data_IF_023765921997
#
_entry.id   IF_023765921997
#
_cell.length_a   1.000
_cell.length_b   1.000
_cell.length_c   1.000
_cell.angle_alpha   90.00
_cell.angle_beta   90.00
_cell.angle_gamma   90.00
#
_symmetry.space_group_name_H-M   'P 1'
#
loop_
_entity.id
_entity.type
_entity.pdbx_description
1 polymer ?
#
# COMPACT_ATOMS: atom_id res chain seq x y z
N UNK A 1 5.93 32.84 -2.51
CA UNK A 1 6.13 31.66 -1.50
C UNK A 1 5.01 31.04 -2.84
N UNK A 2 5.15 29.69 -3.01
CA UNK A 2 4.00 28.74 -3.82
C UNK A 2 3.14 28.26 -2.75
N UNK A 3 1.92 27.77 -3.16
CA UNK A 3 1.15 27.96 -2.18
C UNK A 3 0.40 25.93 -2.67
N UNK A 4 0.09 25.19 -2.10
CA UNK A 4 -0.66 23.68 -2.06
C UNK A 4 -2.41 24.11 -2.07
N UNK A 5 -2.93 23.55 -3.35
CA UNK A 5 -4.43 23.55 -3.40
C UNK A 5 -4.54 22.22 -2.77
N UNK A 6 -5.50 21.86 -1.87
CA UNK A 6 -5.68 20.80 -1.43
C UNK A 6 -6.83 20.63 -1.35
N UNK A 7 -7.38 19.34 -1.59
CA UNK A 7 -8.68 18.61 -1.39
C UNK A 7 -8.36 18.33 -0.16
N UNK A 8 -9.74 18.48 0.66
CA UNK A 8 -9.92 17.88 1.99
C UNK A 8 -10.73 16.95 2.09
N UNK A 9 -11.09 15.51 3.21
CA UNK A 9 -12.13 14.80 3.23
C UNK A 9 -13.24 15.36 4.12
N UNK A 10 -13.69 16.72 3.27
CA UNK A 10 -15.32 17.32 4.32
C UNK A 10 -16.23 17.84 3.45
N UNK A 11 -16.94 17.77 3.36
CA UNK A 11 -18.21 17.90 2.66
C UNK A 11 -18.63 19.07 2.43
N UNK A 12 -17.63 19.58 1.61
CA UNK A 12 -17.93 21.08 1.04
C UNK A 12 -16.99 21.00 -0.69
N UNK A 13 -17.58 21.40 -1.12
CA UNK A 13 -16.86 21.52 -2.99
C UNK A 13 -16.24 22.65 -2.93
N UNK A 14 -14.95 22.61 -2.36
CA UNK A 14 -13.85 23.98 -2.55
C UNK A 14 -12.75 23.32 -2.06
N UNK A 15 -11.37 23.58 -2.91
CA UNK A 15 -10.63 23.24 -2.33
C UNK A 15 -9.50 24.76 -1.37
N UNK A 16 -8.50 24.20 -0.24
CA UNK A 16 -8.31 24.95 0.41
C UNK A 16 -6.69 25.33 0.06
N UNK A 17 -6.47 26.50 0.11
CA UNK A 17 -4.83 26.76 0.17
C UNK A 17 -4.06 26.93 1.28
N UNK A 18 -2.58 26.14 0.81
CA UNK A 18 -2.00 26.24 2.25
C UNK A 18 -0.75 26.62 1.66
N UNK A 19 0.26 27.42 2.68
CA UNK A 19 1.47 27.40 2.52
C UNK A 19 2.28 26.63 2.34
N UNK A 20 3.49 26.09 1.36
CA UNK A 20 4.07 25.41 0.78
C UNK A 20 5.99 26.08 1.65
N UNK A 21 6.12 25.22 2.58
CA UNK A 21 7.78 25.68 3.00
C UNK A 21 8.67 25.65 2.19
N UNK A 22 9.50 26.43 1.85
CA UNK A 22 10.97 26.19 0.91
C UNK A 22 11.57 24.73 0.79
N UNK A 23 11.46 24.40 1.92
CA UNK A 23 12.34 22.88 2.16
C UNK A 23 11.16 22.17 1.42
N UNK A 24 10.04 22.20 1.08
CA UNK A 24 9.34 21.28 0.88
C UNK A 24 8.60 21.42 -0.85
N UNK A 25 8.56 20.12 -1.59
CA UNK A 25 8.36 19.74 -2.61
C UNK A 25 7.43 18.97 -2.73
N UNK A 26 6.36 19.45 -3.71
CA UNK A 26 4.88 18.32 -3.24
C UNK A 26 4.55 18.14 -5.20
N UNK A 27 3.92 17.19 -5.31
CA UNK A 27 3.22 17.27 -6.82
C UNK A 27 1.90 17.11 -6.39
N UNK A 28 1.07 16.91 -7.94
CA UNK A 28 -0.22 16.70 -7.67
C UNK A 28 -0.53 15.34 -7.40
N UNK A 29 -1.60 14.79 -6.59
CA UNK A 29 -1.95 13.66 -6.33
C UNK A 29 -0.84 13.12 -4.78
N UNK A 30 -0.27 13.53 -4.99
CA UNK A 30 -0.06 13.57 -3.33
C UNK A 30 -0.23 13.65 -1.76
N UNK A 31 -0.12 13.12 -0.96
CA UNK A 31 -1.09 13.13 0.06
C UNK A 31 0.34 14.48 0.74
N UNK A 32 -0.75 15.80 1.34
CA UNK A 32 -0.13 16.12 2.88
C UNK A 32 -0.97 15.90 3.98
N UNK A 33 -0.20 16.05 5.09
CA UNK A 33 -0.66 16.55 6.26
C UNK A 33 -0.85 18.12 6.54
N UNK A 34 -2.15 18.50 7.14
CA UNK A 34 -2.02 19.93 6.99
C UNK A 34 -2.95 20.08 8.34
N UNK A 35 -2.95 21.49 9.17
CA UNK A 35 -4.03 21.75 9.86
C UNK A 35 -5.42 22.04 9.53
N UNK A 36 -6.56 21.57 10.13
CA UNK A 36 -7.66 21.92 10.12
C UNK A 36 -8.59 22.07 11.25
N UNK A 37 -8.78 23.46 11.48
CA UNK A 37 -9.30 23.87 12.52
C UNK A 37 -8.71 23.71 13.97
N UNK A 38 -9.00 22.63 15.16
CA UNK A 38 -8.06 21.71 15.56
C UNK A 38 -7.58 20.30 15.75
N UNK A 39 -7.63 20.13 14.26
CA UNK A 39 -7.27 18.48 14.32
C UNK A 39 -6.08 19.11 12.92
N UNK A 40 -5.52 17.61 13.02
CA UNK A 40 -4.39 17.48 11.50
C UNK A 40 -5.30 16.84 10.78
N UNK A 41 -5.52 16.95 9.25
CA UNK A 41 -6.11 16.30 8.62
C UNK A 41 -4.64 16.11 6.93
N UNK A 42 -4.72 14.38 6.67
CA UNK A 42 -4.38 14.00 5.48
C UNK A 42 -5.27 14.78 4.38
N UNK A 43 -4.75 15.26 3.08
CA UNK A 43 -5.61 15.87 1.86
C UNK A 43 -4.45 15.41 1.19
N UNK A 44 -5.27 15.80 -0.31
CA UNK A 44 -4.56 15.67 -1.69
C UNK A 44 -4.23 16.86 -1.89
N UNK A 45 -3.05 16.86 -2.77
CA UNK A 45 -2.47 17.79 -3.66
C UNK A 45 -3.55 18.32 -4.96
N UNK A 46 -4.07 18.92 -5.20
CA UNK A 46 -5.10 19.16 -6.32
C UNK A 46 -3.77 20.04 -7.62
N UNK A 47 -3.28 21.26 -7.08
CA UNK A 47 -2.64 21.86 -7.87
C UNK A 47 -1.91 22.87 -6.89
N UNK A 48 -0.78 23.38 -7.26
CA UNK A 48 0.91 24.20 -6.80
C UNK A 48 0.22 25.90 -7.49
N UNK A 49 0.06 26.75 -6.62
CA UNK A 49 -0.43 28.10 -7.12
C UNK A 49 0.96 28.67 -7.02
N UNK A 50 0.47 29.91 -7.24
CA UNK A 50 1.96 31.12 -6.94
C UNK A 50 1.16 32.23 -6.14
N UNK A 51 -0.28 31.94 -6.51
CA UNK A 51 -1.05 33.64 -6.07
C UNK A 51 -2.57 32.80 -5.43
N UNK A 52 -2.89 32.97 -4.63
CA UNK A 52 -3.95 32.61 -3.63
C UNK A 52 -4.65 34.16 -3.40
N UNK A 53 -6.12 33.69 -3.06
CA UNK A 53 -6.86 35.35 -2.97
C UNK A 53 -7.48 34.94 -1.32
N UNK A 54 -6.84 33.50 -0.51
CA UNK A 54 -6.82 33.75 0.92
C UNK A 54 -5.99 34.62 1.85
N UNK A 55 -6.42 35.48 2.41
CA UNK A 55 -6.17 36.44 3.25
C UNK A 55 -4.79 35.70 4.02
N UNK A 56 -3.57 36.03 3.91
CA UNK A 56 -2.38 35.54 4.14
C UNK A 56 -2.76 35.33 5.89
N UNK A 57 -3.47 36.35 6.90
CA UNK A 57 -3.79 35.73 8.00
C UNK A 57 -4.56 34.30 8.44
N UNK A 58 -4.56 33.83 7.42
CA UNK A 58 -5.96 32.74 7.60
C UNK A 58 -4.70 31.55 7.09
N UNK A 59 -3.71 31.84 6.28
CA UNK A 59 -3.01 30.88 5.40
C UNK A 59 -2.31 30.01 6.81
N UNK A 60 -2.65 28.60 6.57
CA UNK A 60 -1.42 28.06 7.49
C UNK A 60 -0.76 27.10 6.35
N UNK A 61 0.68 26.76 6.92
CA UNK A 61 2.05 25.80 6.26
C UNK A 61 0.98 24.48 6.37
N UNK A 62 1.86 24.00 5.25
CA UNK A 62 1.56 22.78 4.88
C UNK A 62 2.84 21.55 6.12
N UNK A 63 2.40 21.03 7.03
CA UNK A 63 2.93 20.11 7.99
C UNK A 63 3.69 19.13 7.57
N UNK A 64 3.26 18.21 6.55
CA UNK A 64 4.29 17.01 6.15
C UNK A 64 3.79 16.78 4.59
N UNK A 65 4.57 16.39 3.93
CA UNK A 65 4.48 15.60 2.44
C UNK A 65 4.63 14.51 2.96
N UNK A 66 3.44 13.52 2.48
CA UNK A 66 3.54 12.31 2.68
C UNK A 66 4.23 10.98 1.92
N UNK A 67 3.94 11.95 0.44
CA UNK A 67 3.96 11.19 -0.75
C UNK A 67 5.29 11.70 -1.86
N UNK A 68 6.09 11.25 -2.25
CA UNK A 68 7.39 12.14 -3.40
C UNK A 68 6.74 11.82 -4.67
N UNK A 69 5.56 11.60 -4.82
CA UNK A 69 5.33 11.18 -6.47
C UNK A 69 3.53 10.74 -6.41
N UNK A 70 2.72 10.66 -7.30
CA UNK A 70 1.20 11.03 -7.06
C UNK A 70 1.15 9.26 -6.84
N UNK A 71 0.01 9.67 -5.83
CA UNK A 71 -0.54 7.80 -5.33
C UNK A 71 -1.84 7.06 -6.26
N UNK A 72 -1.81 8.14 -7.23
CA UNK A 72 -3.17 8.27 -8.54
C UNK A 72 -2.36 7.96 -10.05
N UNK A 73 -2.52 7.12 -10.83
CA UNK A 73 -2.45 7.48 -12.20
C UNK A 73 -3.15 8.26 -13.18
N UNK A 74 -2.83 8.59 -13.86
CA UNK A 74 -3.59 9.40 -14.98
C UNK A 74 -4.21 9.29 -15.12
N UNK A 75 -4.97 7.67 -15.48
CA UNK A 75 -6.66 7.43 -15.81
C UNK A 75 -7.28 7.39 -14.10
N UNK A 76 -6.87 7.13 -13.31
CA UNK A 76 -7.58 6.96 -12.22
C UNK A 76 -7.83 8.25 -11.64
N UNK A 77 -6.80 9.46 -11.63
CA UNK A 77 -7.30 10.64 -11.24
C UNK A 77 -8.42 11.39 -12.14
N UNK A 78 -8.23 10.97 -13.86
CA UNK A 78 -9.53 11.80 -14.79
C UNK A 78 -10.53 11.12 -14.15
N UNK A 79 -10.55 9.32 -13.83
CA UNK A 79 -11.70 8.85 -13.54
C UNK A 79 -12.42 9.85 -12.02
N UNK A 80 -12.06 9.79 -11.02
CA UNK A 80 -12.21 10.22 -10.10
C UNK A 80 -12.26 11.98 -9.68
N UNK A 81 -12.09 12.43 -10.62
CA UNK A 81 -12.49 13.97 -11.10
C UNK A 81 -13.84 14.02 -11.40
N UNK A 82 -13.76 13.14 -12.91
CA UNK A 82 -15.48 12.76 -13.15
C UNK A 82 -16.14 12.44 -12.69
N UNK A 83 -15.76 11.68 -11.22
CA UNK A 83 -16.83 10.70 -10.49
C UNK A 83 -17.33 11.87 -9.49
N UNK A 84 -16.24 12.43 -9.34
CA UNK A 84 -16.76 13.83 -8.26
C UNK A 84 -17.93 15.33 -9.08
N UNK A 85 -17.16 15.23 -9.93
CA UNK A 85 -18.39 16.17 -10.87
C UNK A 85 -19.67 15.23 -11.73
N UNK A 86 -20.07 14.15 -11.87
CA UNK A 86 -21.29 13.40 -12.60
C UNK A 86 -21.80 13.38 -11.03
N UNK A 87 -21.39 12.55 -9.83
CA UNK A 87 -22.08 12.61 -8.67
C UNK A 87 -22.65 13.98 -7.80
N UNK A 88 -21.60 14.98 -8.30
CA UNK A 88 -22.10 16.38 -7.50
C UNK A 88 -21.21 16.22 -6.12
N UNK A 89 -19.93 15.13 -6.07
CA UNK A 89 -19.60 15.20 -4.57
C UNK A 89 -18.28 15.78 -4.15
N UNK A 90 -17.86 16.31 -2.94
CA UNK A 90 -16.47 17.12 -2.56
C UNK A 90 -15.45 16.40 -3.49
N UNK A 91 -14.29 16.83 -4.23
CA UNK A 91 -13.34 15.92 -4.83
C UNK A 91 -12.17 15.40 -3.54
N UNK A 92 -12.44 16.45 -2.77
CA UNK A 92 -11.46 15.59 -1.19
C UNK A 92 -12.34 14.72 -0.42
N UNK A 93 -13.60 14.21 -0.45
CA UNK A 93 -13.81 12.73 -0.30
C UNK A 93 -13.61 11.81 -1.06
N UNK A 94 -13.92 12.06 -2.36
CA UNK A 94 -13.95 10.82 -3.31
C UNK A 94 -12.55 10.51 -3.59
N UNK A 95 -11.33 11.44 -3.78
CA UNK A 95 -10.44 11.26 -3.27
C UNK A 95 -9.70 10.01 -2.12
N UNK A 96 -10.60 10.68 -1.31
CA UNK A 96 -10.12 9.93 0.40
C UNK A 96 -10.85 8.63 0.09
N UNK A 97 -11.72 8.39 -0.15
CA UNK A 97 -12.56 7.21 -0.61
C UNK A 97 -12.12 6.50 -1.51
N UNK A 98 -10.96 6.41 -2.07
CA UNK A 98 -10.44 6.12 -3.28
C UNK A 98 -8.97 5.29 -2.65
N UNK A 99 -8.60 5.81 -1.29
CA UNK A 99 -7.48 5.61 -1.32
C UNK A 99 -7.87 4.69 -0.14
N UNK A 100 -6.83 3.32 0.25
CA UNK A 100 -6.97 2.65 1.38
C UNK A 100 -6.91 3.32 2.89
N UNK A 101 -7.48 2.47 3.69
CA UNK A 101 -7.65 3.01 4.92
C UNK A 101 -6.74 3.92 6.00
N UNK A 102 -5.65 2.93 5.53
CA UNK A 102 -4.08 3.32 6.05
C UNK A 102 -3.52 4.59 6.06
N UNK A 103 -3.85 4.62 4.05
CA UNK A 103 -3.06 5.60 4.10
C UNK A 103 -3.85 7.03 3.52
N UNK A 104 -5.11 7.26 4.26
CA UNK A 104 -6.17 7.56 4.77
C UNK A 104 -6.15 8.52 5.82
N UNK A 105 -5.35 7.48 6.75
CA UNK A 105 -4.54 7.78 8.29
C UNK A 105 -3.39 8.12 7.98
N UNK A 106 -2.54 8.69 7.10
CA UNK A 106 -1.13 9.26 7.28
C UNK A 106 -0.23 7.93 7.19
N UNK A 107 -0.68 6.60 7.04
CA UNK A 107 0.81 5.60 6.91
C UNK A 107 1.29 5.84 5.59
N UNK A 108 2.66 5.42 5.38
CA UNK A 108 3.43 5.71 3.88
C UNK A 108 2.96 4.70 3.36
N UNK A 109 3.08 4.91 1.84
CA UNK A 109 2.47 4.62 1.01
C UNK A 109 3.36 3.15 0.46
N UNK A 110 4.83 3.49 0.82
CA UNK A 110 5.88 2.42 0.68
C UNK A 110 5.66 1.52 1.45
N UNK A 111 5.77 0.27 1.28
CA UNK A 111 5.48 -0.98 2.51
C UNK A 111 7.11 -0.77 3.01
N UNK A 112 7.34 -0.27 4.26
CA UNK A 112 8.44 -0.56 5.45
C UNK A 112 9.35 -1.78 5.22
N UNK A 113 10.60 -1.57 4.34
CA UNK A 113 11.61 -2.85 4.13
C UNK A 113 11.86 -3.30 5.79
N UNK A 114 11.51 -4.87 5.54
CA UNK A 114 12.28 -5.37 6.84
C UNK A 114 13.49 -5.58 6.87
N UNK A 115 13.98 -5.11 8.35
CA UNK A 115 15.10 -5.41 8.61
C UNK A 115 14.73 -6.60 9.70
N UNK A 116 16.47 -7.45 8.68
CA UNK A 116 16.34 -8.62 9.36
C UNK A 116 17.96 -8.68 10.40
N UNK A 117 18.51 -9.38 11.08
CA UNK A 117 19.73 -9.20 11.64
C UNK A 117 20.09 -10.80 10.92
N UNK A 118 21.46 -10.43 11.05
CA UNK A 118 22.32 -11.61 10.09
C UNK A 118 23.65 -11.34 10.38
N UNK A 119 24.35 -12.57 10.83
CA UNK A 119 25.73 -12.95 11.24
C UNK A 119 26.65 -12.17 9.99
N UNK A 120 27.73 -11.83 10.96
CA UNK A 120 28.98 -11.18 9.89
C UNK A 120 29.83 -12.32 10.03
N UNK A 121 30.66 -12.51 8.95
CA UNK A 121 31.80 -13.15 9.08
C UNK A 121 32.84 -13.89 10.08
N UNK A 122 32.70 -12.68 11.31
CA UNK A 122 33.09 -12.62 12.84
C UNK A 122 31.89 -13.46 13.77
N UNK A 123 30.70 -13.30 13.38
CA UNK A 123 29.60 -13.98 13.97
C UNK A 123 29.43 -15.55 13.36
N UNK A 124 30.10 -16.02 12.52
CA UNK A 124 30.24 -17.35 12.10
C UNK A 124 31.49 -17.89 12.46
N UNK A 125 32.01 -17.03 12.62
CA UNK A 125 33.37 -17.66 13.27
C UNK A 125 33.58 -17.93 14.74
N UNK A 126 32.41 -17.35 15.58
CA UNK A 126 32.18 -17.35 16.66
C UNK A 126 31.40 -18.51 16.93
N UNK A 127 30.35 -18.78 15.86
CA UNK A 127 29.38 -19.56 16.07
C UNK A 127 30.49 -21.12 15.86
N UNK A 128 30.71 -21.15 14.77
CA UNK A 128 31.97 -23.07 14.71
C UNK A 128 32.76 -22.92 15.76
N UNK A 129 33.06 -21.76 16.32
CA UNK A 129 34.36 -21.66 17.10
C UNK A 129 34.00 -22.08 18.58
N UNK A 130 32.34 -21.47 19.16
CA UNK A 130 31.95 -22.04 20.71
C UNK A 130 32.24 -21.16 21.31
N UNK A 131 32.65 -19.45 20.65
CA UNK A 131 32.57 -18.15 21.60
C UNK A 131 32.13 -18.29 22.66
N UNK A 132 31.07 -18.20 22.82
CA UNK A 132 29.74 -17.55 22.99
C UNK A 132 29.05 -19.16 24.29
N UNK A 133 29.43 -19.92 24.49
CA UNK A 133 28.93 -21.06 25.05
C UNK A 133 29.15 -20.75 26.29
N UNK A 134 29.52 -19.85 27.31
CA UNK A 134 29.64 -19.06 28.82
C UNK A 134 27.52 -18.25 28.44
N UNK A 135 27.39 -18.14 26.94
CA UNK A 135 26.29 -16.73 27.51
C UNK A 135 24.83 -17.61 26.07
N UNK A 136 24.04 -18.66 26.77
CA UNK A 136 23.21 -19.29 26.24
C UNK A 136 22.50 -18.35 25.04
N UNK A 137 21.98 -17.12 25.78
CA UNK A 137 20.88 -16.49 25.15
C UNK A 137 21.88 -15.80 24.21
N UNK A 138 22.94 -15.14 23.74
CA UNK A 138 23.51 -14.32 22.99
C UNK A 138 23.98 -15.79 21.62
N UNK A 139 24.21 -17.17 21.87
CA UNK A 139 24.22 -17.94 21.38
C UNK A 139 22.94 -17.95 20.56
N UNK A 140 21.81 -18.40 20.96
CA UNK A 140 20.19 -18.89 20.41
C UNK A 140 20.30 -17.62 20.03
N UNK A 141 20.38 -16.13 20.29
CA UNK A 141 20.25 -14.68 19.37
C UNK A 141 21.18 -14.95 17.95
N UNK A 142 22.54 -15.18 18.02
CA UNK A 142 23.28 -15.28 16.69
C UNK A 142 22.76 -16.74 15.68
N UNK A 143 22.30 -17.65 16.46
CA UNK A 143 21.83 -18.91 15.42
C UNK A 143 20.37 -18.40 14.76
N UNK A 144 19.27 -17.81 15.55
CA UNK A 144 18.10 -17.31 15.48
C UNK A 144 18.37 -15.90 14.03
N UNK A 145 19.55 -15.22 14.29
CA UNK A 145 19.87 -14.44 13.06
C UNK A 145 20.10 -15.43 11.80
N UNK A 146 21.04 -15.96 11.69
CA UNK A 146 21.37 -17.09 11.09
C UNK A 146 20.47 -17.58 10.31
N UNK A 147 19.25 -17.74 10.86
CA UNK A 147 18.34 -18.14 9.96
C UNK A 147 17.31 -17.24 9.61
N UNK A 148 17.45 -16.15 9.94
CA UNK A 148 16.80 -14.93 9.30
C UNK A 148 15.95 -14.21 10.21
N UNK A 149 16.39 -13.98 11.40
CA UNK A 149 15.08 -13.21 12.59
C UNK A 149 14.93 -11.62 11.96
N UNK A 150 13.95 -11.32 11.92
CA UNK A 150 13.27 -9.86 12.05
C UNK A 150 13.13 -9.04 12.77
N UNK A 151 14.05 -7.97 12.59
CA UNK A 151 14.22 -6.91 14.19
C UNK A 151 13.18 -6.68 14.55
N UNK A 152 11.85 -6.35 14.24
CA UNK A 152 10.84 -5.85 14.82
C UNK A 152 9.90 -7.03 15.33
N UNK A 153 10.20 -8.09 14.95
CA UNK A 153 9.98 -9.31 15.92
C UNK A 153 10.89 -10.54 16.35
N UNK A 154 11.05 -10.19 17.48
CA UNK A 154 12.13 -11.44 18.11
C UNK A 154 11.99 -11.58 19.67
N UNK A 155 12.10 -12.91 19.98
CA UNK A 155 11.72 -13.13 21.55
C UNK A 155 13.03 -12.58 21.91
N UNK A 156 13.82 -12.19 21.71
CA UNK A 156 15.04 -11.62 22.58
C UNK A 156 15.27 -9.85 22.66
N UNK A 157 15.59 -9.83 24.25
CA UNK A 157 15.77 -8.41 24.86
C UNK A 157 16.86 -7.44 23.55
N UNK A 158 16.49 -5.99 23.81
CA UNK A 158 17.12 -5.62 23.11
C UNK A 158 18.90 -5.36 23.37
N UNK A 159 19.04 -5.48 24.62
CA UNK A 159 20.24 -5.85 25.14
C UNK A 159 21.46 -6.82 24.87
N UNK A 160 20.85 -8.21 24.42
CA UNK A 160 21.51 -8.73 23.78
C UNK A 160 22.16 -8.37 22.19
N UNK A 161 20.48 -8.22 21.50
CA UNK A 161 21.06 -7.70 20.01
C UNK A 161 22.65 -6.42 20.12
N UNK A 162 22.21 -5.33 21.17
CA UNK A 162 23.37 -4.41 21.00
C UNK A 162 24.53 -4.98 21.92
N UNK A 163 24.66 -6.30 22.37
CA UNK A 163 25.84 -6.71 22.82
C UNK A 163 26.70 -7.28 21.70
N UNK A 164 25.74 -8.59 20.76
CA UNK A 164 26.24 -9.52 19.51
C UNK A 164 26.78 -7.61 18.71
N UNK A 165 26.23 -6.78 18.31
CA UNK A 165 26.49 -5.55 17.40
C UNK A 165 27.82 -4.91 18.08
N UNK A 166 27.90 -5.00 19.55
CA UNK A 166 29.27 -4.35 19.99
C UNK A 166 30.45 -5.19 19.93
N UNK A 167 30.45 -6.39 19.22
CA UNK A 167 31.11 -7.36 18.93
C UNK A 167 31.18 -7.87 17.55
N UNK A 168 30.50 -7.07 16.73
CA UNK A 168 30.74 -7.20 15.42
C UNK A 168 30.38 -8.51 14.49
N UNK A 169 29.55 -8.95 15.60
CA UNK A 169 28.84 -10.55 15.27
C UNK A 169 27.88 -10.95 14.37
N UNK A 170 26.86 -9.51 14.38
CA UNK A 170 25.50 -9.33 13.57
C UNK A 170 25.73 -8.08 12.93
N UNK A 171 25.44 -7.81 11.67
CA UNK A 171 24.76 -6.61 11.00
C UNK A 171 23.55 -6.46 10.42
N UNK A 172 22.90 -5.27 10.04
CA UNK A 172 21.15 -5.19 10.05
C UNK A 172 21.44 -4.68 8.40
N UNK A 173 20.38 -6.23 7.88
CA UNK A 173 20.20 -6.42 6.23
C UNK A 173 18.91 -5.51 6.19
N UNK A 174 18.49 -4.51 5.34
CA UNK A 174 17.39 -4.48 4.72
C UNK A 174 16.89 -5.20 3.47
N UNK A 175 16.00 -6.14 3.51
CA UNK A 175 15.39 -6.78 2.65
C UNK A 175 13.80 -5.27 2.51
N UNK A 176 13.76 -5.74 1.00
CA UNK A 176 12.70 -5.01 0.16
C UNK A 176 11.69 -6.42 0.70
N UNK A 177 10.57 -5.85 0.79
CA UNK A 177 9.07 -6.98 1.28
C UNK A 177 9.40 -7.62 -0.35
N UNK A 178 9.27 -8.97 -0.12
CA UNK A 178 9.24 -9.62 -1.08
C UNK A 178 7.68 -9.77 -1.32
N UNK A 179 7.38 -8.59 -2.96
CA UNK A 179 6.20 -8.81 -3.20
C UNK A 179 5.64 -10.15 -3.90
N UNK A 180 5.21 -11.24 -2.68
CA UNK A 180 4.66 -12.05 -3.59
C UNK A 180 3.21 -11.70 -4.32
N UNK A 181 3.60 -11.90 -5.18
CA UNK A 181 2.72 -11.40 -6.60
C UNK A 181 1.61 -11.94 -6.15
N UNK A 182 0.39 -11.92 -6.27
CA UNK A 182 -1.27 -12.09 -5.84
C UNK A 182 -1.36 -13.79 -6.32
N UNK A 183 -0.71 -14.22 -7.71
CA UNK A 183 -0.71 -15.51 -8.43
C UNK A 183 0.14 -16.48 -7.48
N UNK A 184 1.41 -15.80 -6.20
CA UNK A 184 2.06 -16.78 -5.62
C UNK A 184 1.28 -17.25 -4.31
N UNK A 185 0.27 -15.76 -3.86
CA UNK A 185 0.16 -16.04 -2.97
C UNK A 185 -1.48 -17.10 -3.20
N UNK A 186 -1.77 -17.13 -4.19
CA UNK A 186 -2.94 -18.01 -4.54
C UNK A 186 -2.79 -19.31 -4.75
N UNK A 187 -1.20 -19.18 -5.02
CA UNK A 187 -0.80 -21.20 -5.39
C UNK A 187 -0.59 -21.70 -3.97
N UNK A 188 -0.95 -20.83 -2.81
CA UNK A 188 -0.55 -22.28 -1.76
C UNK A 188 -1.89 -21.74 -0.88
N UNK A 189 -3.05 -21.30 -1.62
CA UNK A 189 -4.08 -21.73 -1.16
C UNK A 189 -4.87 -21.72 -2.20
N UNK A 190 -5.54 -22.95 -2.72
CA UNK A 190 -6.28 -22.75 -4.18
C UNK A 190 -8.14 -22.46 -3.81
N UNK A 191 -7.87 -21.45 -4.24
CA UNK A 191 -9.84 -20.59 -3.86
C UNK A 191 -10.76 -22.10 -4.33
N UNK A 192 -10.66 -22.75 -5.49
CA UNK A 192 -11.45 -23.24 -6.42
C UNK A 192 -10.74 -24.82 -6.12
N UNK A 193 -11.35 -25.91 -5.45
CA UNK A 193 -10.75 -27.51 -5.76
C UNK A 193 -11.45 -27.89 -7.24
N UNK A 194 -9.82 -28.36 -7.94
CA UNK A 194 -10.87 -28.71 -9.63
C UNK A 194 -11.77 -29.64 -9.83
N UNK A 195 -11.82 -30.25 -8.53
CA UNK A 195 -12.57 -31.62 -8.39
C UNK A 195 -13.91 -31.62 -7.95
N UNK A 196 -14.16 -30.13 -7.48
CA UNK A 196 -15.76 -29.42 -7.06
C UNK A 196 -16.39 -28.86 -8.79
N UNK A 197 -15.09 -28.72 -9.91
CA UNK A 197 -15.52 -27.53 -10.87
C UNK A 197 -17.59 -28.51 -11.69
N UNK A 198 -18.29 -27.79 -11.78
CA UNK A 198 -19.52 -28.14 -12.16
C UNK A 198 -19.16 -28.26 -13.44
N UNK A 199 -20.04 -29.42 -14.43
CA UNK A 199 -19.97 -29.23 -15.97
C UNK A 199 -21.39 -28.60 -16.35
N UNK A 200 -20.54 -27.11 -17.53
CA UNK A 200 -21.74 -26.20 -18.06
C UNK A 200 -22.91 -26.90 -18.72
N UNK A 201 -23.80 -26.69 -18.28
CA UNK A 201 -24.71 -26.53 -19.30
C UNK A 201 -24.85 -26.32 -20.77
N UNK A 202 -25.24 -26.60 -22.11
CA UNK A 202 -24.95 -25.95 -23.13
C UNK A 202 -25.28 -24.80 -23.45
N UNK A 203 -26.37 -23.91 -22.57
CA UNK A 203 -26.48 -23.09 -22.60
C UNK A 203 -25.53 -21.92 -21.69
N UNK A 204 -24.82 -22.80 -20.74
CA UNK A 204 -23.70 -21.79 -20.02
C UNK A 204 -22.88 -21.93 -20.68
N UNK A 205 -22.38 -22.85 -21.41
CA UNK A 205 -21.01 -23.57 -21.93
C UNK A 205 -20.97 -22.25 -23.67
N UNK A 206 -22.07 -22.44 -23.98
CA UNK A 206 -22.13 -21.12 -25.31
C UNK A 206 -21.71 -19.90 -24.61
N UNK A 207 -22.53 -19.65 -23.85
CA UNK A 207 -22.64 -18.02 -23.00
C UNK A 207 -20.63 -17.82 -22.69
N UNK A 208 -20.53 -18.98 -21.90
CA UNK A 208 -18.29 -19.09 -22.00
C UNK A 208 -18.15 -18.83 -23.01
N UNK A 209 -18.00 -20.09 -23.81
CA UNK A 209 -17.46 -19.66 -25.22
C UNK A 209 -17.15 -18.38 -26.10
N UNK A 210 -18.30 -17.18 -25.89
CA UNK A 210 -18.35 -15.98 -26.35
C UNK A 210 -17.20 -15.48 -25.51
N UNK A 211 -17.56 -15.31 -24.18
CA UNK A 211 -16.74 -14.92 -23.27
C UNK A 211 -14.58 -14.78 -23.77
N UNK A 212 -14.61 -15.52 -24.15
CA UNK A 212 -13.11 -16.14 -24.44
C UNK A 212 -12.52 -15.52 -25.48
N UNK A 213 -13.17 -15.14 -26.61
CA UNK A 213 -12.45 -14.51 -27.60
C UNK A 213 -12.55 -12.65 -27.60
N UNK A 214 -12.60 -11.99 -26.71
CA UNK A 214 -12.81 -10.75 -26.74
C UNK A 214 -11.43 -10.04 -25.85
N UNK A 215 -11.01 -9.53 -27.10
CA UNK A 215 -9.58 -8.49 -26.35
C UNK A 215 -9.88 -7.07 -26.47
N UNK A 216 -9.45 -6.46 -25.19
CA UNK A 216 -9.67 -5.02 -25.16
C UNK A 216 -10.78 -4.81 -23.50
N UNK A 217 -11.42 -3.84 -23.60
CA UNK A 217 -12.53 -3.57 -22.42
C UNK A 217 -13.76 -4.19 -23.16
N UNK A 218 -14.85 -4.69 -22.72
CA UNK A 218 -16.06 -5.00 -22.84
C UNK A 218 -17.17 -5.29 -22.00
N UNK A 219 -18.59 -4.22 -22.15
CA UNK A 219 -18.91 -4.66 -21.16
C UNK A 219 -20.00 -5.69 -21.61
N UNK A 220 -20.43 -6.82 -20.68
CA UNK A 220 -21.64 -7.91 -20.78
C UNK A 220 -22.46 -8.12 -19.81
N UNK A 221 -23.49 -7.60 -20.12
CA UNK A 221 -24.60 -8.27 -19.36
C UNK A 221 -24.93 -9.47 -19.09
N UNK A 222 -24.73 -10.51 -18.55
CA UNK A 222 -25.28 -11.88 -17.93
C UNK A 222 -26.45 -11.91 -17.68
N UNK A 223 -27.83 -11.87 -18.69
CA UNK A 223 -29.00 -12.07 -18.15
C UNK A 223 -29.29 -13.52 -17.92
N UNK A 224 -30.22 -13.36 -16.93
CA UNK A 224 -30.63 -15.06 -16.26
C UNK A 224 -31.91 -15.29 -14.76
N UNK A 225 -31.99 -15.97 -14.81
CA UNK A 225 -33.71 -16.37 -13.41
C UNK A 225 -32.04 -16.56 -12.11
N UNK A 226 -32.63 -16.20 -11.02
CA UNK A 226 -32.06 -16.66 -9.90
C UNK A 226 -31.69 -18.45 -9.84
N UNK A 227 -30.58 -18.83 -9.54
CA UNK A 227 -30.10 -20.16 -9.60
C UNK A 227 -29.89 -20.78 -10.94
N UNK A 228 -29.78 -19.85 -12.16
CA UNK A 228 -29.68 -20.49 -13.32
C UNK A 228 -27.87 -20.70 -13.46
N UNK A 229 -26.97 -20.40 -12.36
CA UNK A 229 -25.62 -20.96 -12.50
C UNK A 229 -24.36 -19.91 -13.25
N UNK A 230 -25.17 -18.74 -13.05
CA UNK A 230 -24.08 -17.49 -13.62
C UNK A 230 -23.19 -17.73 -13.12
N UNK A 231 -23.41 -17.94 -12.05
CA UNK A 231 -22.21 -17.40 -10.38
C UNK A 231 -20.37 -18.64 -11.14
N UNK A 232 -21.13 -20.05 -11.53
CA UNK A 232 -20.46 -20.73 -12.39
C UNK A 232 -19.76 -20.33 -13.25
N UNK A 233 -20.26 -20.08 -14.24
CA UNK A 233 -19.88 -19.52 -15.60
C UNK A 233 -18.78 -18.12 -15.21
N UNK A 234 -18.99 -17.31 -13.72
CA UNK A 234 -18.06 -16.29 -13.72
C UNK A 234 -16.48 -16.78 -13.22
N UNK A 235 -16.78 -17.94 -11.75
CA UNK A 235 -15.77 -18.96 -11.31
C UNK A 235 -14.73 -19.55 -12.44
N UNK A 236 -15.30 -19.77 -13.56
CA UNK A 236 -14.81 -20.54 -14.49
C UNK A 236 -13.95 -19.69 -15.52
N UNK A 237 -14.55 -18.44 -15.67
CA UNK A 237 -13.58 -17.32 -16.49
C UNK A 237 -13.01 -16.96 -16.05
N UNK A 238 -12.64 -16.53 -14.15
CA UNK A 238 -11.97 -16.16 -13.93
C UNK A 238 -10.69 -17.23 -13.65
N UNK A 239 -11.07 -18.22 -13.62
CA UNK A 239 -9.69 -19.78 -13.82
C UNK A 239 -9.16 -19.71 -15.05
N UNK A 240 -9.40 -18.86 -16.29
CA UNK A 240 -9.15 -19.00 -17.15
C UNK A 240 -8.27 -18.03 -17.62
N UNK A 241 -8.46 -16.86 -17.20
CA UNK A 241 -7.63 -15.20 -17.16
C UNK A 241 -6.47 -15.27 -16.33
#
# INVERSE_FOLDING_TARGET
MPFARIALPVPLHRYFDYVLPTSMKVVVGARVLVPFGTQKRVGVVVDVVEQTDVPEEQLKPVLACLDDTSLFSPESWQFLNWAANYYHAPLGEVLSQALPVKLRQGESAVEKQKVFWTPTALGEQALAQGLLKRSKKQLEALQAAKEGMEKGNNPFGSGIWSALKAKEYITEIAQDPEIQTWQQQLADKPIVNKADRLTLNKQQALVFSQLKFIQGFVAWLLDGVTGSGKTEIYLQFIEEI
#
